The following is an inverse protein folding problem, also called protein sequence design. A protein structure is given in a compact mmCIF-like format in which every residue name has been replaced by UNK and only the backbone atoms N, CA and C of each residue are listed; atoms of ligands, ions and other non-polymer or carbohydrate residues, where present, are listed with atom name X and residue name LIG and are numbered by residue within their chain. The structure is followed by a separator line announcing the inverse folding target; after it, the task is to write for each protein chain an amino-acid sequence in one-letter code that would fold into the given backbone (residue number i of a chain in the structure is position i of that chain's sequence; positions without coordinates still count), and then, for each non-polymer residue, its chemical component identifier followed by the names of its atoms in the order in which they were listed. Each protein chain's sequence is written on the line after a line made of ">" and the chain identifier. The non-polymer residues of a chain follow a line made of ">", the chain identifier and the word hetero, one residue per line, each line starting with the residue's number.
data_IF_868465502492
#
_entry.id   IF_868465502492
#
_cell.length_a   1.000
_cell.length_b   1.000
_cell.length_c   1.000
_cell.angle_alpha   90.00
_cell.angle_beta   90.00
_cell.angle_gamma   90.00
#
_symmetry.space_group_name_H-M   'P 1'
#
loop_
_entity.id
_entity.type
_entity.pdbx_description
1 polymer ?
#
# COMPACT_ATOMS: atom_id res chain seq x y z
N UNK A 1 56.87 4.14 66.00
CA UNK A 1 55.66 4.27 65.57
C UNK A 1 54.83 4.73 64.50
N UNK A 2 54.60 4.12 63.68
CA UNK A 2 53.86 5.10 62.32
C UNK A 2 54.06 5.05 61.44
N UNK A 3 54.70 3.62 60.21
CA UNK A 3 54.45 3.27 59.00
C UNK A 3 54.36 2.28 58.39
N UNK A 4 53.41 1.69 59.16
CA UNK A 4 52.69 0.17 58.76
C UNK A 4 51.45 0.86 58.25
N UNK A 5 50.73 1.66 58.96
CA UNK A 5 49.48 1.38 58.86
C UNK A 5 49.14 2.73 57.30
N UNK A 6 50.04 3.70 56.82
CA UNK A 6 50.09 4.61 56.01
C UNK A 6 50.36 3.74 54.79
N UNK A 7 50.59 2.58 54.77
CA UNK A 7 51.21 2.15 53.04
C UNK A 7 50.13 1.21 52.64
N UNK A 8 49.27 0.68 53.74
CA UNK A 8 48.19 -0.14 53.53
C UNK A 8 46.54 0.48 53.14
N UNK A 9 46.66 1.51 53.92
CA UNK A 9 45.27 2.67 53.51
C UNK A 9 45.67 3.47 52.09
N UNK A 10 46.88 3.84 51.78
CA UNK A 10 46.93 4.62 50.26
C UNK A 10 46.43 3.44 49.23
N UNK A 11 46.91 2.10 49.25
CA UNK A 11 46.72 1.37 48.56
C UNK A 11 44.86 0.49 48.28
N UNK A 12 44.87 0.46 49.67
CA UNK A 12 43.11 0.67 49.98
C UNK A 12 42.60 1.43 49.01
N UNK A 13 42.92 2.61 49.44
CA UNK A 13 42.00 3.78 48.71
C UNK A 13 42.14 3.82 47.34
N UNK A 14 43.45 3.48 46.49
CA UNK A 14 43.59 3.21 45.16
C UNK A 14 42.69 1.91 44.90
N UNK A 15 42.64 1.05 45.39
CA UNK A 15 42.05 -0.25 44.83
C UNK A 15 40.51 -0.12 45.06
N UNK A 16 40.10 0.91 46.22
CA UNK A 16 38.75 1.29 46.03
C UNK A 16 37.89 2.09 44.91
N UNK A 17 38.98 3.13 44.74
CA UNK A 17 38.55 3.93 43.60
C UNK A 17 38.86 3.58 41.93
N UNK A 18 39.68 2.30 41.64
CA UNK A 18 39.22 1.58 41.01
C UNK A 18 38.34 0.65 40.80
N UNK A 19 38.10 0.17 41.75
CA UNK A 19 36.59 -1.06 42.14
C UNK A 19 35.44 0.10 41.27
N UNK A 20 35.17 1.35 41.99
CA UNK A 20 34.10 2.00 41.63
C UNK A 20 34.07 2.64 40.50
N UNK A 21 34.89 2.71 39.72
CA UNK A 21 35.15 3.41 38.04
C UNK A 21 35.20 2.39 37.31
N UNK A 22 35.16 0.44 37.99
CA UNK A 22 34.78 -0.52 37.10
C UNK A 22 33.67 -0.71 36.96
N UNK A 23 32.93 -0.24 37.97
CA UNK A 23 31.33 -0.10 38.60
C UNK A 23 30.50 0.44 37.88
N UNK A 24 30.97 1.86 37.42
CA UNK A 24 30.14 2.80 37.04
C UNK A 24 30.57 2.77 35.39
N UNK A 25 31.65 2.10 35.04
CA UNK A 25 31.60 1.83 33.63
C UNK A 25 31.02 0.94 33.37
N UNK A 26 30.80 0.09 34.06
CA UNK A 26 29.97 -1.32 33.45
C UNK A 26 28.57 -1.04 33.88
N UNK A 27 27.90 -0.28 34.98
CA UNK A 27 27.12 0.16 34.67
C UNK A 27 26.20 0.92 33.51
N UNK A 28 26.73 2.09 33.22
CA UNK A 28 27.14 2.77 31.65
C UNK A 28 27.27 2.00 30.80
N UNK A 29 28.02 1.40 30.44
CA UNK A 29 27.62 0.03 29.24
C UNK A 29 26.97 -1.07 29.49
N UNK A 30 26.46 -1.03 30.55
CA UNK A 30 24.93 -2.02 30.17
C UNK A 30 23.83 -1.37 30.28
N UNK A 31 23.95 0.04 30.72
CA UNK A 31 23.07 0.73 30.48
C UNK A 31 22.83 0.85 28.87
N UNK A 32 24.19 1.57 28.48
CA UNK A 32 24.00 1.32 27.31
C UNK A 32 23.28 0.61 26.09
N UNK A 33 24.05 -0.97 26.35
CA UNK A 33 23.63 -2.23 26.05
C UNK A 33 22.27 -2.24 25.54
N UNK A 34 21.54 -2.00 27.08
CA UNK A 34 19.89 -2.04 27.34
C UNK A 34 19.31 -0.90 26.06
N UNK A 35 19.69 0.17 26.30
CA UNK A 35 19.11 1.39 25.68
C UNK A 35 19.54 1.65 24.06
N UNK A 36 20.61 1.36 23.50
CA UNK A 36 20.28 1.28 22.16
C UNK A 36 19.73 0.28 21.01
N UNK A 37 19.43 -1.12 21.71
CA UNK A 37 18.75 -2.06 21.19
C UNK A 37 17.09 -1.80 20.97
N UNK A 38 16.88 -1.00 22.19
CA UNK A 38 15.39 -0.51 22.01
C UNK A 38 14.98 0.47 21.48
N UNK A 39 16.64 1.39 21.00
CA UNK A 39 15.43 2.75 20.10
C UNK A 39 15.80 2.08 18.59
N UNK A 40 16.50 0.90 18.25
CA UNK A 40 16.88 0.45 17.01
C UNK A 40 15.36 -0.53 17.32
N UNK A 41 14.59 -0.99 17.76
CA UNK A 41 13.66 -2.25 17.55
C UNK A 41 12.10 -0.97 17.52
N UNK A 42 12.04 0.54 17.81
CA UNK A 42 11.17 1.40 18.30
C UNK A 42 11.43 2.29 16.44
N UNK A 43 12.20 1.51 15.42
CA UNK A 43 12.65 2.30 14.60
C UNK A 43 12.13 1.48 12.94
N UNK A 44 12.54 0.11 13.50
CA UNK A 44 12.25 -0.82 12.62
C UNK A 44 10.11 -1.27 12.53
N UNK A 45 9.58 -0.78 14.08
CA UNK A 45 8.49 -0.61 13.93
C UNK A 45 7.97 0.61 13.17
N UNK A 46 8.45 1.59 12.80
CA UNK A 46 7.95 2.42 11.88
C UNK A 46 8.25 2.41 10.86
N UNK A 47 9.55 1.37 10.10
CA UNK A 47 9.94 0.99 8.93
C UNK A 47 8.25 -0.05 8.44
N UNK A 48 7.87 -0.96 9.61
CA UNK A 48 6.38 -1.77 9.44
C UNK A 48 5.90 -1.20 9.73
N UNK A 49 5.43 0.37 9.59
CA UNK A 49 3.98 0.92 9.93
C UNK A 49 3.96 1.34 8.43
N UNK A 50 5.45 1.71 7.53
CA UNK A 50 4.99 2.87 6.48
C UNK A 50 4.66 1.86 5.19
N UNK A 51 5.07 0.64 5.32
CA UNK A 51 5.10 -0.84 4.58
C UNK A 51 3.36 -1.00 4.59
N UNK A 52 2.89 -1.62 5.58
CA UNK A 52 1.89 -2.22 5.55
C UNK A 52 0.65 -1.08 5.19
N UNK A 53 1.04 0.16 5.32
CA UNK A 53 -0.04 1.73 5.06
C UNK A 53 -0.11 1.43 3.41
N UNK A 54 1.42 1.31 2.88
CA UNK A 54 1.41 1.58 1.37
C UNK A 54 0.77 0.33 0.39
N UNK A 55 1.05 -0.82 1.06
CA UNK A 55 0.62 -2.11 0.69
C UNK A 55 -0.74 -2.07 0.60
N UNK A 56 -1.45 -1.60 1.89
CA UNK A 56 -2.71 -1.88 1.98
C UNK A 56 -3.59 -1.45 0.60
N UNK A 57 -3.03 0.61 0.53
CA UNK A 57 -3.06 1.21 -0.22
C UNK A 57 -3.35 0.60 -1.52
N UNK A 58 -1.99 0.04 -1.93
CA UNK A 58 -2.13 -0.49 -3.16
C UNK A 58 -2.42 -1.83 -3.49
N UNK A 59 -2.93 -2.44 -2.55
CA UNK A 59 -4.13 -3.86 -2.64
C UNK A 59 -5.11 -3.52 -2.53
N UNK A 60 -5.60 -2.38 -2.39
CA UNK A 60 -7.18 -1.95 -2.68
C UNK A 60 -7.30 -1.51 -3.65
N UNK A 61 -6.51 -0.68 -4.44
CA UNK A 61 -6.17 -0.35 -5.54
C UNK A 61 -6.57 -1.76 -6.79
N UNK A 62 -5.26 -2.02 -6.44
CA UNK A 62 -5.72 -3.74 -7.00
C UNK A 62 -7.19 -4.61 -7.06
N UNK A 63 -7.71 -4.23 -6.25
CA UNK A 63 -8.66 -5.09 -5.88
C UNK A 63 -9.82 -4.26 -6.48
N UNK A 64 -9.76 -2.71 -6.77
CA UNK A 64 -10.91 -1.75 -7.48
C UNK A 64 -10.72 -2.18 -8.73
N UNK A 65 -9.51 -2.44 -9.13
CA UNK A 65 -8.94 -2.69 -10.55
C UNK A 65 -9.34 -3.58 -11.74
N UNK A 66 -9.45 -5.09 -10.17
CA UNK A 66 -9.84 -6.50 -10.89
C UNK A 66 -11.70 -6.06 -10.63
N UNK A 67 -12.07 -5.58 -10.03
CA UNK A 67 -13.48 -5.56 -10.02
C UNK A 67 -13.99 -4.60 -10.80
N UNK A 68 -13.17 -3.83 -11.22
CA UNK A 68 -13.51 -2.96 -12.61
C UNK A 68 -13.24 -3.86 -13.84
N UNK A 69 -12.44 -4.20 -14.23
CA UNK A 69 -12.39 -5.97 -15.18
C UNK A 69 -13.30 -6.53 -15.12
N UNK A 70 -13.84 -7.22 -14.05
CA UNK A 70 -14.90 -8.27 -13.92
C UNK A 70 -16.22 -7.82 -14.33
N UNK A 71 -16.35 -6.45 -13.51
CA UNK A 71 -17.69 -5.84 -14.12
C UNK A 71 -17.42 -5.31 -15.85
N UNK A 72 -16.42 -5.23 -16.27
CA UNK A 72 -16.22 -5.31 -18.03
C UNK A 72 -16.58 -6.32 -18.89
N UNK A 73 -16.13 -7.37 -18.00
CA UNK A 73 -16.22 -8.86 -18.48
C UNK A 73 -17.90 -9.23 -18.40
N UNK A 74 -18.25 -8.65 -17.39
CA UNK A 74 -19.88 -9.01 -17.46
C UNK A 74 -20.96 -8.47 -18.35
N UNK A 75 -20.47 -6.88 -18.27
CA UNK A 75 -21.17 -6.19 -19.59
C UNK A 75 -21.00 -7.23 -21.05
N UNK A 76 -19.38 -7.43 -21.21
CA UNK A 76 -19.50 -8.09 -22.11
C UNK A 76 -20.20 -9.51 -22.48
N UNK A 77 -20.15 -10.30 -21.41
CA UNK A 77 -21.08 -11.37 -21.52
C UNK A 77 -22.24 -11.40 -21.84
N UNK A 78 -22.97 -10.50 -21.01
CA UNK A 78 -24.26 -10.19 -20.92
C UNK A 78 -24.73 -9.73 -22.54
N UNK A 79 -24.34 -8.80 -23.08
CA UNK A 79 -23.97 -8.79 -24.44
C UNK A 79 -23.73 -9.27 -25.13
N UNK A 80 -23.15 -10.16 -25.17
CA UNK A 80 -23.01 -11.85 -26.39
C UNK A 80 -24.16 -12.39 -25.89
N UNK A 81 -24.80 -12.91 -24.39
CA UNK A 81 -26.16 -13.26 -24.69
C UNK A 81 -27.58 -12.27 -25.37
N UNK A 82 -27.14 -11.32 -25.53
CA UNK A 82 -28.32 -10.34 -25.81
C UNK A 82 -29.26 -10.24 -24.78
N UNK A 83 -28.70 -9.88 -22.94
CA UNK A 83 -29.62 -9.86 -21.76
C UNK A 83 -29.19 -8.04 -22.19
N UNK A 84 -28.98 -7.32 -22.81
CA UNK A 84 -29.68 -5.53 -22.87
C UNK A 84 -29.40 -5.25 -21.58
N UNK A 85 -30.89 -5.86 -20.79
CA UNK A 85 -31.39 -4.91 -19.12
C UNK A 85 -29.87 -4.99 -18.41
N UNK A 86 -29.68 -6.13 -18.46
CA UNK A 86 -28.46 -6.53 -17.04
C UNK A 86 -26.95 -5.93 -17.89
N UNK A 87 -26.95 -5.93 -18.82
CA UNK A 87 -25.76 -5.40 -19.57
C UNK A 87 -25.20 -3.93 -19.06
N UNK A 88 -26.63 -3.07 -19.01
CA UNK A 88 -26.96 -1.58 -19.01
C UNK A 88 -26.77 -1.43 -17.52
N UNK A 89 -27.24 -2.19 -16.58
CA UNK A 89 -27.07 -2.28 -14.89
C UNK A 89 -25.37 -2.46 -14.61
N UNK A 90 -25.02 -3.57 -15.51
CA UNK A 90 -23.20 -3.87 -14.95
C UNK A 90 -22.34 -2.55 -15.93
N UNK A 91 -22.98 -1.83 -16.90
CA UNK A 91 -22.42 -0.77 -17.43
C UNK A 91 -22.24 0.66 -16.78
N UNK A 92 -23.89 0.66 -15.88
CA UNK A 92 -23.78 1.29 -15.19
C UNK A 92 -22.64 1.24 -14.30
N UNK A 93 -22.76 0.18 -13.25
CA UNK A 93 -21.82 -0.01 -11.92
C UNK A 93 -20.25 0.24 -12.87
N UNK A 94 -19.68 -0.17 -13.73
CA UNK A 94 -18.82 -0.03 -14.27
C UNK A 94 -18.50 1.04 -14.27
N UNK A 95 -19.12 2.53 -14.72
CA UNK A 95 -18.29 4.03 -14.60
C UNK A 95 -18.67 4.72 -13.43
N UNK A 96 -19.55 3.92 -12.57
CA UNK A 96 -19.48 3.97 -11.09
C UNK A 96 -17.72 3.91 -10.93
N UNK A 97 -17.51 2.45 -10.59
CA UNK A 97 -16.53 1.95 -10.22
C UNK A 97 -15.31 2.29 -10.67
N UNK A 98 -15.32 3.06 -12.47
CA UNK A 98 -14.26 3.87 -13.35
C UNK A 98 -13.99 4.98 -12.23
N UNK A 99 -14.82 5.65 -11.84
CA UNK A 99 -14.91 7.13 -11.52
C UNK A 99 -14.23 6.95 -10.20
N UNK A 100 -14.38 6.01 -9.47
CA UNK A 100 -13.91 6.05 -8.13
C UNK A 100 -12.17 5.69 -8.40
N UNK A 101 -12.20 4.48 -9.07
CA UNK A 101 -10.57 4.24 -9.46
C UNK A 101 -9.98 5.36 -10.12
N UNK A 102 -10.50 6.45 -11.04
CA UNK A 102 -9.52 7.39 -11.34
C UNK A 102 -9.43 8.17 -10.33
N UNK A 103 -10.01 8.61 -9.28
CA UNK A 103 -9.88 9.77 -8.41
C UNK A 103 -8.60 9.05 -7.36
N UNK A 104 -8.63 7.68 -7.09
CA UNK A 104 -8.01 6.88 -6.50
C UNK A 104 -6.37 6.92 -6.80
N UNK A 105 -6.68 6.69 -7.97
CA UNK A 105 -5.28 6.29 -8.88
C UNK A 105 -3.98 7.78 -8.50
N UNK A 106 -2.83 7.32 -8.32
CA UNK A 106 -1.23 8.37 -8.34
C UNK A 106 -0.87 8.59 -9.48
N UNK A 107 -0.74 7.08 -9.95
CA UNK A 107 -0.33 7.56 -11.39
C UNK A 107 -0.92 8.17 -12.45
N UNK A 108 -0.22 8.95 -13.22
CA UNK A 108 -0.39 10.09 -14.28
C UNK A 108 -0.68 9.30 -15.47
N UNK A 109 -0.16 8.28 -15.80
CA UNK A 109 -0.53 7.58 -16.65
C UNK A 109 -1.67 6.40 -16.91
N UNK A 110 -1.88 5.73 -15.59
CA UNK A 110 -3.12 4.79 -15.59
C UNK A 110 -4.19 6.13 -15.16
N UNK A 111 -4.30 7.14 -14.48
CA UNK A 111 -5.30 8.10 -14.74
C UNK A 111 -5.63 8.73 -15.46
N UNK A 112 -5.16 8.78 -16.39
CA UNK A 112 -5.09 9.54 -18.36
C UNK A 112 -5.99 8.04 -18.56
N UNK A 113 -5.60 7.03 -18.61
CA UNK A 113 -6.42 5.65 -19.23
C UNK A 113 -7.77 5.77 -18.77
N UNK A 114 -7.60 5.81 -17.37
CA UNK A 114 -9.02 5.67 -16.59
C UNK A 114 -10.05 7.05 -17.24
N UNK A 115 -9.58 8.28 -17.07
CA UNK A 115 -10.02 9.32 -17.53
C UNK A 115 -10.61 8.97 -18.79
N UNK A 116 -10.07 8.61 -19.95
CA UNK A 116 -9.97 8.45 -21.03
C UNK A 116 -11.43 6.99 -21.72
N UNK A 117 -11.07 6.36 -20.84
CA UNK A 117 -11.99 5.02 -20.19
C UNK A 117 -13.90 6.10 -19.92
N UNK A 118 -13.39 6.99 -18.95
CA UNK A 118 -14.48 7.67 -18.38
C UNK A 118 -15.45 8.43 -19.29
N UNK A 119 -14.35 8.88 -20.92
CA UNK A 119 -15.28 9.83 -21.36
C UNK A 119 -15.85 8.96 -22.76
N UNK A 120 -15.74 7.58 -22.65
CA UNK A 120 -16.72 6.59 -23.28
C UNK A 120 -18.49 6.27 -22.71
N UNK A 121 -18.00 7.17 -21.72
CA UNK A 121 -19.97 6.58 -20.70
C UNK A 121 -20.71 7.41 -21.93
N UNK A 122 -21.12 8.17 -22.15
CA UNK A 122 -22.17 8.79 -23.04
C UNK A 122 -22.45 7.76 -24.20
N UNK A 123 -20.98 8.11 -25.47
CA UNK A 123 -21.83 7.43 -26.39
C UNK A 123 -22.09 5.95 -26.23
N UNK A 124 -21.57 5.02 -25.26
CA UNK A 124 -21.74 3.91 -24.82
C UNK A 124 -22.89 3.56 -23.95
N UNK A 125 -23.64 4.85 -23.22
CA UNK A 125 -24.70 4.64 -22.71
C UNK A 125 -26.07 4.74 -24.05
N UNK A 126 -25.40 5.68 -24.69
CA UNK A 126 -26.88 5.52 -25.98
C UNK A 126 -26.32 4.46 -26.54
N UNK A 127 -25.45 3.93 -26.75
CA UNK A 127 -25.58 2.43 -27.34
C UNK A 127 -26.01 1.08 -27.14
N UNK A 128 -26.00 1.33 -25.56
CA UNK A 128 -26.87 0.45 -25.18
C UNK A 128 -28.03 0.35 -24.87
N UNK A 129 -28.47 1.90 -25.09
CA UNK A 129 -29.76 2.47 -24.97
C UNK A 129 -30.56 1.93 -26.27
N UNK A 130 -29.94 1.10 -27.84
CA UNK A 130 -30.32 0.78 -28.39
C UNK A 130 -30.91 -0.66 -28.06
N UNK A 131 -30.43 -1.55 -27.62
CA UNK A 131 -30.62 -2.83 -26.83
C UNK A 131 -30.03 -3.88 -28.42
N UNK A 132 -29.12 -3.40 -29.23
CA UNK A 132 -28.98 -4.11 -30.53
C UNK A 132 -27.68 -4.81 -30.53
N UNK A 133 -27.89 -5.82 -31.59
CA UNK A 133 -25.86 -6.24 -31.63
C UNK A 133 -24.84 -5.27 -31.90
N UNK A 134 -25.20 -4.06 -32.13
CA UNK A 134 -24.07 -2.94 -32.14
C UNK A 134 -23.87 -2.67 -30.72
N UNK A 135 -24.69 -3.14 -29.34
CA UNK A 135 -23.78 -2.69 -28.66
C UNK A 135 -22.82 -3.54 -28.16
N UNK A 136 -22.56 -5.10 -28.24
CA UNK A 136 -21.98 -5.79 -27.82
C UNK A 136 -20.25 -5.14 -28.77
N UNK A 137 -20.50 -4.66 -30.22
CA UNK A 137 -19.27 -4.50 -31.16
C UNK A 137 -19.32 -2.70 -30.19
N UNK A 138 -19.58 -1.96 -29.70
CA UNK A 138 -19.39 -0.67 -28.88
C UNK A 138 -18.29 -0.94 -28.00
N UNK A 139 -18.84 -1.84 -27.23
CA UNK A 139 -18.52 -2.45 -25.67
C UNK A 139 -16.85 -2.78 -25.95
N UNK A 140 -16.96 -3.92 -26.71
CA UNK A 140 -15.57 -4.78 -27.13
C UNK A 140 -14.67 -3.38 -26.61
N UNK A 141 -14.47 -2.62 -27.48
CA UNK A 141 -12.73 -1.66 -27.16
C UNK A 141 -12.63 -1.36 -25.98
N UNK A 142 -14.12 -0.76 -25.14
CA UNK A 142 -14.44 -0.54 -23.54
C UNK A 142 -13.50 -1.76 -22.99
N UNK A 143 -13.94 -2.81 -23.10
CA UNK A 143 -13.53 -4.15 -22.34
C UNK A 143 -11.92 -4.49 -22.51
N UNK A 144 -11.42 -3.61 -24.03
CA UNK A 144 -10.42 -4.28 -24.24
C UNK A 144 -9.28 -3.24 -23.62
N UNK A 145 -9.25 -2.12 -23.50
CA UNK A 145 -8.80 -0.85 -22.91
C UNK A 145 -8.52 -1.24 -21.18
N UNK A 146 -10.12 -1.16 -20.60
CA UNK A 146 -10.01 -1.87 -19.57
C UNK A 146 -9.41 -2.67 -18.69
N UNK A 147 -9.31 -3.93 -19.60
CA UNK A 147 -8.18 -5.25 -19.38
C UNK A 147 -6.71 -4.85 -19.96
N UNK A 148 -6.24 -3.89 -20.48
CA UNK A 148 -5.17 -3.35 -20.63
C UNK A 148 -4.14 -2.42 -19.63
N UNK A 149 -5.39 -1.39 -19.37
CA UNK A 149 -5.39 -0.30 -17.96
C UNK A 149 -4.95 -1.00 -17.13
N UNK A 150 -6.20 -2.04 -16.55
CA UNK A 150 -5.74 -3.01 -15.21
C UNK A 150 -4.80 -3.56 -15.52
N UNK A 151 -4.13 -4.81 -16.11
CA UNK A 151 -3.37 -5.58 -15.72
C UNK A 151 -1.92 -5.25 -15.50
N UNK A 152 -1.47 -4.13 -15.73
CA UNK A 152 0.30 -4.10 -15.71
C UNK A 152 0.24 -3.21 -14.12
N UNK A 153 -0.61 -3.27 -13.88
CA UNK A 153 -0.92 -2.62 -12.11
C UNK A 153 0.25 -3.61 -10.71
N UNK A 154 1.51 -2.95 -10.59
CA UNK A 154 1.95 -3.83 -9.57
C UNK A 154 2.14 -3.63 -8.32
#
# INVERSE_FOLDING_TARGET
>A
MGTVTENVDVRQMKMMRVHVTLWVVLLVGGFLLGFVPEYLKNRELRSQLQDPQKTISSLKLQVQLAELRDTASLVLLELSRQNYGLARDYSGQYYEKLKEAAEAVQDPALKKSLEDLQATREPITSQLAAATAASLTAWQPVFLKTFEATRNVK
#
